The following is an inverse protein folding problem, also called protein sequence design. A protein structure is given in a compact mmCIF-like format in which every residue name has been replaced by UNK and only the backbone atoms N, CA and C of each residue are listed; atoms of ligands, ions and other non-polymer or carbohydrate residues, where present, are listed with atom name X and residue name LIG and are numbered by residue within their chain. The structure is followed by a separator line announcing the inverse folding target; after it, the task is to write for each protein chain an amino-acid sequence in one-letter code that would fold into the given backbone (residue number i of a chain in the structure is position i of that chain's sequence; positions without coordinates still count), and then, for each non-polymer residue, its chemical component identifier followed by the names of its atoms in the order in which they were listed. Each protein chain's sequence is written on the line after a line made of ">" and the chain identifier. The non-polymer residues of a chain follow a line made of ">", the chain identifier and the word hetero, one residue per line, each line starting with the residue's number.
data_IF_523152805021
#
_entry.id   IF_523152805021
#
_cell.length_a   1.000
_cell.length_b   1.000
_cell.length_c   1.000
_cell.angle_alpha   90.00
_cell.angle_beta   90.00
_cell.angle_gamma   90.00
#
_symmetry.space_group_name_H-M   'P 1'
#
loop_
_entity.id
_entity.type
_entity.pdbx_description
1 polymer ?
#
# COMPACT_ATOMS: atom_id res chain seq x y z
N UNK A 1 5.49 -17.62 13.05
CA UNK A 1 6.69 -16.95 12.45
C UNK A 1 6.86 -15.94 11.69
N UNK A 2 7.76 -15.15 11.84
CA UNK A 2 7.64 -13.34 11.54
C UNK A 2 7.39 -13.38 9.95
N UNK A 3 7.56 -14.13 9.04
CA UNK A 3 7.06 -14.22 7.56
C UNK A 3 5.67 -14.95 7.30
N UNK A 4 4.98 -15.35 8.62
CA UNK A 4 3.46 -15.83 8.03
C UNK A 4 2.31 -15.19 7.41
N UNK A 5 1.67 -15.63 6.60
CA UNK A 5 0.49 -14.74 5.83
C UNK A 5 -0.34 -13.53 6.84
N UNK A 6 -0.65 -14.10 7.99
CA UNK A 6 -1.43 -13.22 8.85
C UNK A 6 -0.03 -11.98 9.29
N UNK A 7 0.88 -11.77 9.27
CA UNK A 7 2.37 -10.95 9.76
C UNK A 7 2.31 -10.27 8.48
N UNK A 8 2.22 -10.91 7.59
CA UNK A 8 2.82 -10.10 6.06
C UNK A 8 1.51 -9.06 5.96
N UNK A 9 0.25 -9.63 5.92
CA UNK A 9 -0.86 -8.91 5.57
C UNK A 9 -1.07 -7.79 6.72
N UNK A 10 -0.93 -7.99 8.13
CA UNK A 10 -0.46 -7.15 9.17
C UNK A 10 0.27 -6.18 8.68
N UNK A 11 1.78 -6.36 8.22
CA UNK A 11 2.87 -5.62 8.35
C UNK A 11 2.08 -4.40 7.02
N UNK A 12 1.07 -4.92 5.77
CA UNK A 12 0.80 -3.91 4.86
C UNK A 12 0.18 -2.83 5.53
N UNK A 13 -0.80 -3.61 6.38
CA UNK A 13 -1.80 -2.57 6.39
C UNK A 13 -1.12 -1.64 7.42
N UNK A 14 -0.62 -2.05 8.23
CA UNK A 14 -0.06 -0.85 9.42
C UNK A 14 1.15 -0.07 9.03
N UNK A 15 2.04 -0.51 7.69
CA UNK A 15 3.51 0.25 7.48
C UNK A 15 3.03 0.77 6.15
N UNK A 16 2.49 0.27 5.42
CA UNK A 16 1.80 1.14 4.10
C UNK A 16 1.04 1.75 4.08
N UNK A 17 -0.53 1.76 4.80
CA UNK A 17 -1.71 2.25 4.70
C UNK A 17 -2.04 3.09 5.78
N UNK A 18 -1.84 2.43 6.98
CA UNK A 18 -1.86 3.17 8.24
C UNK A 18 -1.51 4.55 8.32
N UNK A 19 -1.41 5.38 7.44
CA UNK A 19 -0.90 6.93 7.80
C UNK A 19 -0.54 7.13 9.27
N UNK A 20 -1.68 7.60 9.91
CA UNK A 20 -1.73 8.10 11.13
C UNK A 20 -1.49 7.11 12.52
N UNK A 21 -1.67 6.20 12.18
CA UNK A 21 -1.25 5.18 13.16
C UNK A 21 -2.44 4.51 14.33
N UNK A 22 -3.65 4.94 13.97
CA UNK A 22 -4.59 4.73 14.64
C UNK A 22 -5.04 3.45 14.87
N UNK A 23 -4.10 2.32 13.78
CA UNK A 23 -4.46 0.63 14.16
C UNK A 23 -5.57 0.26 13.18
N UNK A 24 -6.46 1.14 12.19
CA UNK A 24 -7.44 1.09 10.91
C UNK A 24 -7.39 1.53 9.74
N UNK A 25 -7.80 1.07 8.62
CA UNK A 25 -7.55 2.28 7.57
C UNK A 25 -8.97 2.87 7.30
N UNK A 26 -8.92 4.31 7.12
CA UNK A 26 -10.24 5.23 7.00
C UNK A 26 -9.95 5.78 5.41
N UNK A 27 -10.79 6.59 5.46
CA UNK A 27 -10.75 8.18 4.31
C UNK A 27 -9.50 8.89 4.63
N UNK A 28 -9.10 9.31 5.73
CA UNK A 28 -8.19 10.15 6.39
C UNK A 28 -6.72 9.63 5.93
N UNK A 29 -6.44 7.90 5.99
CA UNK A 29 -5.27 8.11 5.60
C UNK A 29 -5.12 7.60 4.04
N UNK A 30 -6.17 7.40 3.41
CA UNK A 30 -5.89 7.63 1.85
C UNK A 30 -5.55 9.30 1.34
N UNK A 31 -6.62 10.17 2.14
CA UNK A 31 -6.36 11.53 2.23
C UNK A 31 -4.75 11.80 2.17
N UNK A 32 -3.67 11.39 3.09
CA UNK A 32 -2.82 11.24 3.87
C UNK A 32 -1.81 10.51 2.39
N UNK A 33 -1.81 10.09 2.32
CA UNK A 33 -1.39 9.11 0.96
C UNK A 33 -0.99 9.62 -0.06
N UNK A 34 -2.46 10.57 0.01
CA UNK A 34 -2.38 11.25 -1.28
C UNK A 34 -1.29 12.68 -1.55
N UNK A 35 -1.30 13.32 -0.24
CA UNK A 35 -0.18 14.22 0.19
C UNK A 35 0.97 14.12 -0.05
N UNK A 36 1.70 12.32 0.88
CA UNK A 36 2.62 11.75 0.39
C UNK A 36 3.37 11.31 -0.61
N UNK A 37 2.09 10.69 -1.53
CA UNK A 37 2.50 10.56 -2.82
C UNK A 37 3.15 11.77 -3.66
N UNK A 38 2.52 12.64 -3.33
CA UNK A 38 2.22 14.13 -4.43
C UNK A 38 3.65 14.74 -3.88
N UNK A 39 4.18 14.85 -3.03
CA UNK A 39 5.51 15.35 -2.51
C UNK A 39 6.76 14.36 -2.78
N UNK A 40 6.48 12.83 -2.59
CA UNK A 40 7.63 12.00 -2.42
C UNK A 40 7.84 12.03 -4.10
N UNK A 41 6.68 11.66 -4.60
CA UNK A 41 7.08 12.07 -6.86
C UNK A 41 7.63 13.23 -7.29
N UNK A 42 7.24 14.03 -6.28
CA UNK A 42 7.65 15.42 -6.74
C UNK A 42 9.03 16.19 -6.17
N UNK A 43 9.34 14.93 -5.25
CA UNK A 43 10.82 15.32 -4.89
C UNK A 43 10.83 16.41 -3.90
N UNK A 44 9.96 16.89 -3.33
CA UNK A 44 9.49 18.04 -2.18
C UNK A 44 8.31 18.64 -3.38
N UNK A 45 8.52 18.51 -4.69
CA UNK A 45 7.27 19.68 -5.30
C UNK A 45 5.98 19.27 -4.79
N UNK A 46 4.43 19.87 -4.18
CA UNK A 46 3.17 19.67 -4.48
C UNK A 46 2.87 21.00 -4.89
N UNK A 47 2.23 20.64 -6.10
CA UNK A 47 1.43 22.01 -6.48
C UNK A 47 -0.10 21.40 -6.24
N UNK A 48 -0.99 22.46 -6.26
CA UNK A 48 -2.47 22.46 -5.70
C UNK A 48 -3.20 21.14 -6.92
N UNK A 49 -2.94 21.77 -7.84
CA UNK A 49 -3.52 20.64 -9.08
C UNK A 49 -2.84 19.11 -8.85
N UNK A 50 -1.71 19.44 -9.07
CA UNK A 50 -1.19 17.76 -8.70
C UNK A 50 -1.61 17.47 -7.61
N UNK A 51 -2.01 17.72 -6.44
CA UNK A 51 -2.40 17.11 -4.90
C UNK A 51 -4.10 16.61 -5.40
N UNK A 52 -4.66 17.93 -5.54
CA UNK A 52 -6.14 17.38 -6.13
C UNK A 52 -6.09 16.24 -7.06
N UNK A 53 -5.03 16.18 -7.76
CA UNK A 53 -5.26 14.72 -8.67
C UNK A 53 -5.12 13.29 -8.11
N UNK A 54 -4.01 13.72 -7.08
CA UNK A 54 -3.61 12.20 -6.41
C UNK A 54 -4.77 12.14 -4.92
N UNK A 55 -5.78 13.35 -4.52
CA UNK A 55 -6.77 13.39 -3.65
C UNK A 55 -7.66 12.55 -4.18
N UNK A 56 -8.20 12.51 -5.64
CA UNK A 56 -8.94 11.85 -6.07
C UNK A 56 -8.53 10.33 -6.85
N UNK A 57 -7.53 10.18 -7.14
CA UNK A 57 -6.96 8.41 -6.96
C UNK A 57 -7.45 7.98 -5.58
N UNK A 58 -6.60 8.76 -4.88
CA UNK A 58 -6.79 8.22 -3.41
C UNK A 58 -7.88 7.42 -2.93
N UNK A 59 -8.83 8.62 -2.86
CA UNK A 59 -10.28 8.82 -2.36
C UNK A 59 -10.89 7.51 -2.95
N UNK A 60 -10.96 7.96 -4.46
CA UNK A 60 -11.74 7.01 -5.26
C UNK A 60 -10.85 5.30 -5.23
N UNK A 61 -9.62 4.99 -4.72
CA UNK A 61 -8.80 3.61 -4.28
C UNK A 61 -10.00 3.01 -2.95
N UNK A 62 -10.05 4.08 -2.55
CA UNK A 62 -10.28 4.16 -0.99
C UNK A 62 -12.07 3.47 -0.66
N UNK A 63 -12.56 4.05 -1.50
CA UNK A 63 -13.98 3.97 -2.07
C UNK A 63 -14.58 2.18 -2.44
N UNK A 64 -13.31 2.20 -3.30
CA UNK A 64 -13.52 0.70 -3.87
C UNK A 64 -12.87 -0.65 -2.66
N UNK A 65 -12.22 0.03 -2.07
CA UNK A 65 -11.31 -1.06 -0.72
C UNK A 65 -12.32 -1.12 0.15
N UNK A 66 -12.96 0.04 0.82
CA UNK A 66 -14.20 -0.01 1.66
C UNK A 66 -15.54 -0.57 1.61
N UNK A 67 -15.66 -0.73 0.07
CA UNK A 67 -17.20 -1.65 -0.61
C UNK A 67 -16.63 -3.12 -0.58
N UNK A 68 -15.26 -3.44 -0.59
CA UNK A 68 -14.91 -4.80 -0.77
C UNK A 68 -14.63 -5.49 0.80
N UNK A 69 -14.12 -4.87 1.65
CA UNK A 69 -13.48 -5.19 2.96
C UNK A 69 -14.28 -4.96 4.43
N UNK A 70 -14.89 -3.62 4.23
CA UNK A 70 -15.84 -3.16 5.04
C UNK A 70 -16.95 -3.99 5.39
N UNK A 71 -17.15 -5.21 6.11
CA UNK A 71 -17.90 -6.60 6.26
C UNK A 71 -18.76 -6.27 7.44
N UNK A 72 -18.44 -5.49 8.39
CA UNK A 72 -19.01 -5.37 9.27
C UNK A 72 -20.41 -3.85 9.54
N UNK A 73 -21.33 -4.43 9.60
CA UNK A 73 -22.50 -2.99 10.18
C UNK A 73 -23.27 -3.41 10.82
N UNK A 74 -23.57 -2.21 11.20
CA UNK A 74 -24.90 -1.50 11.78
C UNK A 74 -25.11 0.34 11.91
N UNK A 75 -26.27 0.77 10.86
CA UNK A 75 -26.66 0.13 10.04
C UNK A 75 -26.90 0.40 8.44
N UNK A 76 -25.34 0.85 8.40
CA UNK A 76 -24.75 1.26 7.13
C UNK A 76 -23.06 0.30 7.55
N UNK A 77 -22.34 0.29 6.38
CA UNK A 77 -20.29 0.77 6.54
C UNK A 77 -20.37 1.15 8.03
N UNK A 78 -19.59 0.96 8.36
CA UNK A 78 -18.94 2.23 9.71
C UNK A 78 -17.66 2.96 8.91
N UNK A 79 -17.19 2.61 7.92
CA UNK A 79 -16.35 3.26 7.45
C UNK A 79 -14.97 3.50 7.64
N UNK A 80 -14.64 2.05 8.32
CA UNK A 80 -13.38 1.86 8.79
C UNK A 80 -12.94 0.03 8.58
N UNK A 81 -11.37 0.31 8.10
CA UNK A 81 -11.20 -1.27 7.42
C UNK A 81 -10.55 -1.91 8.30
N UNK A 82 -10.84 -2.56 9.38
CA UNK A 82 -9.87 -3.47 10.23
C UNK A 82 -8.74 -4.29 9.25
N UNK A 83 -7.51 -4.58 10.35
CA UNK A 83 -6.78 -5.28 9.90
C UNK A 83 -7.28 -7.10 9.52
N UNK A 84 -8.32 -7.65 9.85
CA UNK A 84 -8.77 -8.81 9.80
C UNK A 84 -10.10 -8.72 8.64
N UNK A 85 -10.40 -7.70 8.77
CA UNK A 85 -11.49 -7.40 7.63
C UNK A 85 -10.63 -7.43 6.27
N UNK A 86 -9.65 -6.43 6.06
CA UNK A 86 -8.69 -6.44 5.11
C UNK A 86 -8.05 -7.80 4.50
N UNK A 87 -8.07 -8.58 5.62
CA UNK A 87 -7.33 -9.97 5.50
C UNK A 87 -8.53 -10.85 5.08
N UNK A 88 -9.74 -10.77 5.37
CA UNK A 88 -10.65 -11.75 4.98
C UNK A 88 -10.93 -11.23 3.50
N UNK A 89 -10.40 -10.32 3.36
CA UNK A 89 -10.93 -9.29 1.65
C UNK A 89 -9.62 -10.10 0.53
N UNK A 90 -8.46 -10.14 1.01
CA UNK A 90 -7.46 -10.72 0.51
C UNK A 90 -7.94 -11.90 0.48
N UNK A 91 -7.96 -13.10 1.43
CA UNK A 91 -8.10 -14.42 1.04
C UNK A 91 -9.43 -14.80 0.34
N UNK A 92 -10.47 -13.88 0.16
CA UNK A 92 -11.90 -14.16 -0.75
C UNK A 92 -11.08 -14.22 -2.09
N UNK A 93 -10.49 -12.66 -2.29
CA UNK A 93 -10.03 -11.91 -3.76
C UNK A 93 -9.00 -12.27 -4.18
N UNK A 94 -7.91 -12.64 -3.46
CA UNK A 94 -7.05 -12.75 -3.95
C UNK A 94 -5.84 -13.99 -4.09
N UNK A 95 -6.19 -14.67 -2.78
CA UNK A 95 -5.92 -15.98 -2.71
C UNK A 95 -6.00 -17.14 -3.91
N UNK A 96 -5.37 -17.89 -3.95
CA UNK A 96 -5.16 -19.05 -5.09
C UNK A 96 -5.66 -18.53 -6.48
N UNK A 97 -5.98 -17.02 -6.68
CA UNK A 97 -5.90 -16.61 -8.37
C UNK A 97 -4.96 -16.29 -8.85
N UNK A 98 -5.23 -15.80 -10.37
CA UNK A 98 -4.35 -15.05 -11.28
C UNK A 98 -3.96 -13.71 -10.76
N UNK A 99 -3.09 -13.07 -11.28
CA UNK A 99 -3.47 -11.35 -11.29
C UNK A 99 -3.98 -10.99 -12.27
N UNK A 100 -4.61 -11.47 -13.32
CA UNK A 100 -5.63 -11.29 -13.79
C UNK A 100 -7.38 -11.40 -13.48
N UNK A 101 -7.01 -12.13 -12.46
CA UNK A 101 -8.48 -12.48 -12.14
C UNK A 101 -9.25 -11.84 -10.56
N UNK A 102 -7.96 -10.70 -10.62
CA UNK A 102 -8.17 -9.85 -9.03
C UNK A 102 -9.28 -8.92 -9.68
N UNK A 103 -9.81 -8.43 -8.46
CA UNK A 103 -10.84 -6.86 -8.36
C UNK A 103 -10.04 -5.97 -9.11
N UNK A 104 -10.25 -5.38 -9.59
CA UNK A 104 -10.25 -3.97 -10.18
C UNK A 104 -9.76 -3.11 -8.94
N UNK A 105 -9.90 -2.72 -7.71
CA UNK A 105 -9.21 -2.29 -6.68
C UNK A 105 -8.47 -2.98 -6.27
N UNK A 106 -8.21 -4.09 -6.12
CA UNK A 106 -6.93 -4.73 -5.97
C UNK A 106 -5.97 -4.48 -6.73
N UNK A 107 -6.25 -4.41 -7.92
CA UNK A 107 -5.01 -4.46 -9.13
C UNK A 107 -4.81 -2.71 -8.90
N UNK A 108 -5.86 -1.55 -8.77
CA UNK A 108 -5.25 -0.29 -8.79
C UNK A 108 -4.89 0.03 -7.27
N UNK A 109 -4.79 -1.08 -6.15
CA UNK A 109 -3.86 -1.09 -5.38
C UNK A 109 -2.62 -1.21 -5.24
N UNK A 110 -2.32 -2.51 -5.78
CA UNK A 110 -1.06 -2.96 -6.46
C UNK A 110 -0.18 -2.23 -7.22
N UNK A 111 -0.61 -1.60 -8.41
CA UNK A 111 -0.30 -0.50 -9.06
C UNK A 111 -0.10 1.11 -8.59
N UNK A 112 -0.97 1.66 -7.92
CA UNK A 112 -0.92 2.49 -7.17
C UNK A 112 0.58 2.59 -6.09
N UNK A 113 0.96 1.49 -5.53
CA UNK A 113 1.81 1.65 -4.34
C UNK A 113 3.52 0.99 -5.80
N UNK A 114 3.49 0.16 -6.44
CA UNK A 114 4.22 -0.03 -7.63
C UNK A 114 4.73 1.43 -8.24
N UNK A 115 3.73 2.53 -8.72
CA UNK A 115 3.89 3.90 -9.48
C UNK A 115 4.78 4.85 -8.10
N UNK A 116 4.23 4.61 -6.93
CA UNK A 116 4.72 5.55 -6.12
C UNK A 116 6.13 4.94 -5.93
N UNK A 117 6.76 3.84 -6.01
CA UNK A 117 8.20 3.40 -5.79
C UNK A 117 9.10 3.53 -7.12
N UNK A 118 8.06 3.38 -8.27
CA UNK A 118 9.16 3.22 -9.46
C UNK A 118 9.12 4.95 -9.94
N UNK A 119 10.55 5.38 -8.92
CA UNK A 119 10.67 6.88 -9.24
C UNK A 119 11.46 7.86 -10.62
N UNK A 120 11.67 6.19 -11.50
CA UNK A 120 12.08 6.80 -12.86
C UNK A 120 11.28 6.33 -14.16
N UNK A 121 9.68 5.95 -13.39
CA UNK A 121 9.01 5.41 -14.46
C UNK A 121 9.47 3.84 -16.16
N UNK A 122 10.32 3.75 -15.54
CA UNK A 122 11.05 2.97 -16.06
C UNK A 122 10.36 1.32 -15.74
N UNK A 123 9.15 0.91 -15.33
CA UNK A 123 8.40 -0.24 -14.71
C UNK A 123 9.27 -1.39 -14.08
N UNK A 124 10.62 -1.09 -13.65
CA UNK A 124 11.29 -1.93 -12.97
C UNK A 124 11.96 -1.60 -11.67
N UNK A 125 11.67 -2.40 -10.47
CA UNK A 125 11.85 -1.68 -9.02
C UNK A 125 13.81 -2.27 -8.97
N UNK A 126 14.01 -1.00 -9.02
CA UNK A 126 15.72 -1.18 -8.80
C UNK A 126 16.03 -1.17 -7.33
N UNK A 127 17.31 -1.75 -7.33
CA UNK A 127 17.78 -1.83 -5.91
C UNK A 127 17.79 -0.18 -4.56
N UNK A 128 17.97 0.91 -5.90
CA UNK A 128 17.83 2.05 -5.26
C UNK A 128 16.38 2.53 -5.18
N UNK A 129 15.66 1.89 -5.83
CA UNK A 129 14.31 2.17 -5.12
C UNK A 129 13.49 1.53 -4.16
N UNK A 130 14.08 0.46 -4.54
CA UNK A 130 13.61 -0.38 -3.15
C UNK A 130 13.75 -0.15 -2.02
N UNK A 131 15.39 0.55 -1.57
CA UNK A 131 15.73 0.74 -0.53
C UNK A 131 14.91 2.40 -0.11
N UNK A 132 15.12 3.47 -1.08
CA UNK A 132 14.65 4.68 -0.80
C UNK A 132 13.05 4.32 -0.48
N UNK A 133 12.56 3.13 -0.87
CA UNK A 133 10.77 3.07 -0.48
C UNK A 133 11.07 2.16 1.79
N UNK A 134 11.80 1.39 1.11
CA UNK A 134 11.97 0.71 2.99
C UNK A 134 12.68 1.69 4.04
N UNK A 135 13.57 2.90 3.84
CA UNK A 135 14.18 3.94 4.70
C UNK A 135 12.64 4.10 4.60
N UNK A 136 11.65 4.91 4.22
CA UNK A 136 10.56 5.65 4.78
C UNK A 136 9.22 5.12 5.57
N UNK A 137 9.42 3.48 5.90
CA UNK A 137 8.77 2.93 6.56
C UNK A 137 9.03 1.91 7.63
N UNK A 138 10.60 1.35 7.66
CA UNK A 138 11.26 0.70 8.54
C UNK A 138 11.98 1.40 8.97
N UNK A 139 12.89 1.77 10.54
CA UNK A 139 13.88 2.19 11.20
C UNK A 139 14.78 0.99 10.76
N UNK A 140 16.41 1.58 10.48
CA UNK A 140 17.16 0.50 9.89
C UNK A 140 18.35 1.20 10.17
N UNK A 141 19.43 0.42 10.93
CA UNK A 141 20.62 0.71 11.32
C UNK A 141 21.95 0.81 10.07
N UNK A 142 21.79 -0.40 8.98
CA UNK A 142 22.47 -0.39 7.92
C UNK A 142 21.78 -0.60 6.99
N UNK A 143 22.07 -0.20 5.73
CA UNK A 143 21.93 -0.44 4.90
C UNK A 143 22.02 -1.93 3.75
N UNK A 144 23.03 -2.47 4.38
CA UNK A 144 23.28 -3.82 3.81
C UNK A 144 22.08 -4.63 4.17
N UNK A 145 21.23 -4.42 5.21
CA UNK A 145 19.91 -5.61 5.34
C UNK A 145 19.46 -5.17 4.14
N UNK A 146 19.40 -4.12 3.77
CA UNK A 146 17.78 -3.76 2.33
C UNK A 146 18.71 -4.52 1.55
N UNK A 147 19.71 -4.10 1.26
CA UNK A 147 20.51 -4.86 -0.21
C UNK A 147 20.47 -6.37 0.07
N UNK A 148 20.89 -7.04 1.11
CA UNK A 148 20.45 -8.56 1.04
C UNK A 148 19.27 -8.86 0.92
N UNK A 149 17.90 -8.47 2.08
CA UNK A 149 16.98 -8.86 1.38
C UNK A 149 16.59 -8.51 -0.30
N UNK A 150 16.80 -7.31 -0.50
CA UNK A 150 16.98 -7.21 -2.15
C UNK A 150 17.27 -8.43 -2.77
N UNK A 151 18.89 -8.47 -2.81
CA UNK A 151 19.29 -9.43 -3.40
C UNK A 151 18.60 -11.41 -3.05
N UNK A 152 18.28 -11.30 -1.92
CA UNK A 152 17.17 -12.80 -1.35
C UNK A 152 15.87 -12.59 -2.16
N UNK A 153 15.38 -11.56 -2.92
CA UNK A 153 14.13 -11.68 -3.67
C UNK A 153 14.62 -11.90 -5.28
N UNK A 154 15.49 -11.50 -5.69
CA UNK A 154 16.47 -12.00 -6.81
C UNK A 154 16.53 -13.27 -6.69
N UNK A 155 17.00 -13.99 -5.75
CA UNK A 155 17.32 -15.62 -5.68
C UNK A 155 16.56 -16.33 -5.10
N UNK A 156 15.03 -16.32 -5.32
CA UNK A 156 14.20 -17.09 -4.97
C UNK A 156 14.37 -18.35 -6.07
N UNK A 157 14.96 -19.44 -5.59
CA UNK A 157 15.20 -20.68 -7.00
C UNK A 157 14.29 -21.36 -5.75
#
# INVERSE_FOLDING_TARGET
>A
MASSWDNRVAFVVRYLYDIDCNGYLDAHDFHCLALRSCVLEGKGECSKARLQKYQHIMLSLWEEIAQMADFDKVPDYDGIVTVDEFKQAVMNCCVGRRYEDFPQAMKAFIESNFRMIDLNSDGILALEEYRYDCVQRIVLEDIKIIDEAYYSLLNVS
#
